data_IF_789079599727
#
_entry.id   IF_789079599727
#
_cell.length_a   1.000
_cell.length_b   1.000
_cell.length_c   1.000
_cell.angle_alpha   90.00
_cell.angle_beta   90.00
_cell.angle_gamma   90.00
#
_symmetry.space_group_name_H-M   'P 1'
#
loop_
_entity.id
_entity.type
_entity.pdbx_description
1 polymer ?
#
# COMPACT_ATOMS: atom_id res chain seq x y z
N UNK A 1 -0.27 6.03 14.33
CA UNK A 1 0.50 6.85 13.13
C UNK A 1 0.86 6.88 12.43
N UNK A 2 1.12 7.96 11.59
CA UNK A 2 0.50 8.14 10.25
C UNK A 2 2.16 9.19 9.55
N UNK A 3 2.52 8.25 8.52
CA UNK A 3 3.47 8.88 7.20
C UNK A 3 3.39 9.04 6.44
N UNK A 4 3.66 10.55 6.19
CA UNK A 4 3.56 11.29 4.88
C UNK A 4 4.48 12.19 4.32
N UNK A 5 4.82 12.47 3.06
CA UNK A 5 5.95 12.69 2.41
C UNK A 5 5.17 14.38 2.56
N UNK A 6 6.65 15.40 2.18
CA UNK A 6 6.38 16.91 2.16
C UNK A 6 6.11 17.22 0.59
N UNK A 7 5.47 16.68 0.07
CA UNK A 7 5.03 16.88 -1.48
C UNK A 7 4.35 17.90 -1.79
N UNK A 8 3.47 18.26 -0.65
CA UNK A 8 2.85 19.79 -1.09
C UNK A 8 2.63 20.56 0.62
N UNK A 9 2.61 21.88 1.15
CA UNK A 9 2.73 22.22 2.17
C UNK A 9 1.24 22.51 2.64
N UNK A 10 0.41 22.73 1.56
CA UNK A 10 -0.94 22.55 1.61
C UNK A 10 -1.77 21.17 2.06
N UNK A 11 -1.45 20.26 1.00
CA UNK A 11 -1.86 18.78 1.99
C UNK A 11 -1.20 18.06 3.47
N UNK A 12 -0.30 18.58 3.54
CA UNK A 12 0.57 18.88 4.79
C UNK A 12 -0.17 19.31 6.04
N UNK A 13 -0.92 20.51 5.69
CA UNK A 13 -1.27 21.41 6.67
C UNK A 13 -2.69 21.03 7.17
N UNK A 14 -3.35 19.97 5.89
CA UNK A 14 -4.52 19.80 6.24
C UNK A 14 -4.82 18.95 7.23
N UNK A 15 -3.50 17.66 6.84
CA UNK A 15 -3.40 16.32 7.07
C UNK A 15 -2.59 16.57 8.56
N UNK A 16 -1.65 17.84 8.92
CA UNK A 16 -1.35 17.88 10.84
C UNK A 16 -3.05 18.41 11.29
N UNK A 17 -3.81 19.26 10.90
CA UNK A 17 -4.86 19.79 11.52
C UNK A 17 -5.88 18.41 11.51
N UNK A 18 -6.17 17.62 10.47
CA UNK A 18 -6.80 16.63 11.05
C UNK A 18 -6.29 15.42 12.10
N UNK A 19 -5.04 15.60 11.77
CA UNK A 19 -4.13 14.54 12.93
C UNK A 19 -4.01 14.98 14.38
N UNK A 20 -3.91 16.40 14.27
CA UNK A 20 -4.16 16.80 15.83
C UNK A 20 -5.61 16.48 16.26
N UNK A 21 -6.73 17.13 15.87
CA UNK A 21 -8.34 16.37 15.94
C UNK A 21 -8.39 14.92 16.70
N UNK A 22 -8.01 14.54 15.76
CA UNK A 22 -8.05 12.84 15.84
C UNK A 22 -6.88 12.14 16.79
N UNK A 23 -6.37 12.98 17.42
CA UNK A 23 -5.25 12.33 18.39
C UNK A 23 -4.24 11.43 17.90
N UNK A 24 -4.04 11.45 16.47
CA UNK A 24 -3.11 10.88 15.80
C UNK A 24 -1.86 10.88 15.89
N UNK A 25 -0.84 10.76 16.16
CA UNK A 25 0.92 10.91 16.06
C UNK A 25 1.04 10.91 14.16
N UNK A 26 2.04 11.93 13.67
CA UNK A 26 1.71 12.24 12.61
C UNK A 26 3.76 12.76 12.22
N UNK A 27 4.72 11.29 11.52
CA UNK A 27 5.63 12.10 11.09
C UNK A 27 5.78 12.46 9.65
N UNK A 28 6.83 13.37 9.14
CA UNK A 28 6.89 13.74 8.07
C UNK A 28 7.99 13.23 7.60
N UNK A 29 8.25 12.66 6.90
CA UNK A 29 9.29 11.80 6.38
C UNK A 29 9.97 13.06 5.19
N UNK A 30 11.49 13.07 5.48
CA UNK A 30 11.94 13.83 4.56
C UNK A 30 12.48 13.52 2.89
N UNK A 31 11.77 14.25 1.93
CA UNK A 31 11.91 13.96 0.52
C UNK A 31 13.17 12.93 0.30
N UNK A 32 14.21 13.03 0.67
CA UNK A 32 15.71 12.42 0.02
C UNK A 32 15.80 11.21 0.30
N UNK A 33 15.21 10.31 0.62
CA UNK A 33 15.96 8.72 0.95
C UNK A 33 14.55 7.70 1.12
N UNK A 34 14.24 6.67 0.70
CA UNK A 34 13.23 5.94 0.58
C UNK A 34 13.29 5.72 2.63
N UNK A 35 12.52 6.30 3.10
CA UNK A 35 12.72 6.22 4.62
C UNK A 35 11.69 5.20 5.16
N UNK A 36 10.38 5.16 4.49
CA UNK A 36 9.44 4.72 5.27
C UNK A 36 9.03 3.56 4.72
N UNK A 37 8.22 2.71 5.08
CA UNK A 37 7.84 1.25 4.97
C UNK A 37 7.10 1.17 3.63
N UNK A 38 6.21 2.31 3.37
CA UNK A 38 5.22 2.81 2.15
C UNK A 38 6.29 3.15 0.90
N UNK A 39 6.79 3.66 1.22
CA UNK A 39 7.79 3.86 0.08
C UNK A 39 8.18 2.96 -0.57
N UNK A 40 9.01 1.82 0.38
CA UNK A 40 9.72 0.41 0.30
C UNK A 40 8.29 -0.23 -0.49
N UNK A 41 7.56 -0.25 0.28
CA UNK A 41 6.30 -0.99 -0.56
C UNK A 41 5.85 -0.34 -2.57
N UNK A 42 5.56 0.44 -2.57
CA UNK A 42 5.27 1.67 -3.24
C UNK A 42 6.61 1.48 -4.32
N UNK A 43 8.12 0.85 -4.75
CA UNK A 43 8.80 0.50 -4.82
C UNK A 43 8.65 -1.13 -5.62
N UNK A 44 8.15 -1.98 -4.68
CA UNK A 44 7.71 -3.49 -4.77
C UNK A 44 6.35 -3.50 -6.10
N UNK A 45 5.35 -1.92 -5.67
CA UNK A 45 4.33 -1.99 -6.15
C UNK A 45 4.27 -1.23 -7.94
N UNK A 46 5.21 -0.21 -8.02
CA UNK A 46 5.46 0.23 -9.06
C UNK A 46 5.71 -0.61 -10.39
N UNK A 47 7.04 -1.84 -10.30
CA UNK A 47 6.78 -2.64 -11.28
C UNK A 47 5.74 -3.88 -11.41
N UNK A 48 5.27 -4.37 -10.24
CA UNK A 48 4.47 -5.66 -10.78
C UNK A 48 2.72 -4.34 -11.23
N UNK A 49 2.46 -2.99 -10.92
CA UNK A 49 1.60 -2.29 -12.04
C UNK A 49 1.75 -2.11 -13.49
N UNK A 50 3.08 -1.76 -13.37
CA UNK A 50 3.63 -1.82 -14.92
C UNK A 50 3.79 -2.93 -15.62
N UNK A 51 3.82 -4.00 -15.48
CA UNK A 51 3.85 -5.80 -15.86
C UNK A 51 1.99 -5.81 -16.05
N UNK A 52 1.33 -5.76 -14.75
CA UNK A 52 0.04 -6.05 -15.41
C UNK A 52 -1.05 -5.15 -15.93
N UNK A 53 -0.50 -3.84 -15.79
CA UNK A 53 -1.16 -2.51 -16.55
C UNK A 53 -0.84 -2.39 -18.19
N UNK A 54 0.64 -3.21 -18.19
CA UNK A 54 1.16 -3.59 -20.32
C UNK A 54 0.53 -1.77 -20.49
N UNK A 55 0.14 -1.86 -22.08
CA UNK A 55 0.06 -0.66 -22.45
C UNK A 55 -1.33 0.34 -22.18
N UNK A 56 -2.62 -1.03 -21.50
CA UNK A 56 -3.65 -0.41 -20.83
C UNK A 56 -3.72 0.23 -19.84
N UNK A 57 -2.78 1.55 -19.68
CA UNK A 57 -2.83 2.53 -18.35
C UNK A 57 -3.84 2.73 -17.60
N UNK A 58 -5.12 2.65 -18.36
CA UNK A 58 -6.52 3.19 -17.93
C UNK A 58 -7.14 2.34 -16.86
N UNK A 59 -6.98 0.79 -17.21
CA UNK A 59 -7.32 -0.26 -16.52
C UNK A 59 -6.54 -0.19 -15.17
N UNK A 60 -5.71 0.85 -14.30
CA UNK A 60 -4.36 0.14 -13.16
C UNK A 60 -5.17 -0.37 -11.98
N UNK A 61 -7.04 0.97 -11.58
CA UNK A 61 -7.29 0.41 -10.73
C UNK A 61 -7.94 -1.01 -10.28
N UNK A 62 -8.46 -1.43 -11.68
CA UNK A 62 -9.24 -3.01 -12.14
C UNK A 62 -8.14 -3.83 -11.35
N UNK A 63 -6.64 -3.80 -11.71
CA UNK A 63 -5.48 -4.24 -11.83
C UNK A 63 -4.75 -4.63 -10.16
N UNK A 64 -5.04 -3.27 -9.36
CA UNK A 64 -4.67 -3.08 -7.92
C UNK A 64 -4.90 -4.54 -6.77
N UNK A 65 -5.84 -5.35 -6.83
CA UNK A 65 -6.46 -5.66 -5.81
C UNK A 65 -6.07 -7.49 -6.19
N UNK A 66 -5.67 -7.91 -7.28
CA UNK A 66 -4.56 -9.01 -7.94
C UNK A 66 -2.91 -8.50 -7.69
N UNK A 67 -2.45 -7.63 -8.09
CA UNK A 67 -1.32 -7.17 -7.27
C UNK A 67 -1.30 -6.96 -5.89
N UNK A 68 -2.30 -6.45 -5.28
CA UNK A 68 -2.05 -6.42 -3.20
C UNK A 68 -2.28 -8.19 -3.15
N UNK A 69 -2.75 -8.92 -3.69
CA UNK A 69 -3.20 -10.28 -3.20
C UNK A 69 -1.02 -10.93 -3.56
N UNK A 70 -0.88 -10.84 -4.79
CA UNK A 70 0.35 -11.10 -4.96
C UNK A 70 1.65 -10.48 -4.26
N UNK A 71 1.04 -9.28 -3.64
CA UNK A 71 2.43 -8.40 -2.62
C UNK A 71 2.20 -8.68 -0.85
N UNK A 72 1.67 -9.65 -1.12
CA UNK A 72 1.17 -10.24 0.77
C UNK A 72 1.15 -11.73 0.83
N UNK A 73 2.27 -12.40 0.44
CA UNK A 73 2.72 -13.52 0.76
C UNK A 73 2.04 -13.96 2.45
N UNK A 74 1.68 -13.62 3.41
CA UNK A 74 1.54 -13.97 4.43
C UNK A 74 -0.04 -14.31 4.20
N UNK A 75 -0.90 -13.15 3.81
CA UNK A 75 -2.18 -13.45 3.20
C UNK A 75 -2.52 -14.27 2.32
N UNK A 76 -1.45 -14.70 1.36
CA UNK A 76 -1.79 -16.01 0.69
C UNK A 76 -1.40 -17.45 1.25
N UNK A 77 -0.13 -17.10 2.21
CA UNK A 77 -0.64 -18.80 2.99
C UNK A 77 -1.46 -19.00 3.50
N UNK A 78 -2.27 -18.14 4.38
CA UNK A 78 -3.29 -18.00 5.21
C UNK A 78 -4.35 -18.42 4.16
N UNK A 79 -4.86 -18.05 3.25
CA UNK A 79 -5.92 -18.63 2.06
C UNK A 79 -5.75 -19.87 1.82
N UNK A 80 -4.57 -19.79 1.43
CA UNK A 80 -4.28 -21.19 0.85
C UNK A 80 -4.33 -22.59 1.85
N UNK A 81 -3.92 -22.05 3.19
CA UNK A 81 -3.84 -23.00 4.04
C UNK A 81 -5.31 -23.52 4.51
N UNK A 82 -6.72 -22.04 4.37
CA UNK A 82 -7.43 -22.14 4.66
C UNK A 82 -8.66 -22.99 4.01
N UNK A 83 -8.04 -22.50 2.69
CA UNK A 83 -8.82 -23.57 1.35
C UNK A 83 -8.71 -25.06 1.71
N UNK A 84 -7.08 -25.60 1.98
CA UNK A 84 -6.65 -26.72 2.03
C UNK A 84 -7.56 -27.43 3.29
N UNK A 85 -7.69 -26.61 4.50
CA UNK A 85 -8.40 -26.98 5.63
C UNK A 85 -9.82 -27.88 5.64
N UNK A 86 -10.72 -26.34 4.60
CA UNK A 86 -12.05 -26.99 4.48
C UNK A 86 -12.20 -27.55 3.51
N UNK A 87 -11.16 -28.43 2.36
CA UNK A 87 -11.54 -29.17 1.02
C UNK A 87 -11.26 -30.93 2.06
N UNK A 88 -10.16 -30.48 3.27
CA UNK A 88 -10.02 -32.14 3.59
C UNK A 88 -11.26 -32.33 4.92
N UNK A 89 -11.87 -31.30 5.21
CA UNK A 89 -13.18 -31.35 6.24
C UNK A 89 -14.41 -31.61 5.89
N UNK A 90 -14.14 -31.97 4.40
CA UNK A 90 -15.92 -32.31 3.37
C UNK A 90 -15.12 -33.55 3.10
#
# INVERSE_FOLDING_TARGET
MLINNNESQFLSTILQQVCYTLDIAQILTPVYHPANQVERKNIDLKPGLTILVGDDHDSWSEKLPRIRFALNPSQITLDILQHIYNSDAN
#
